data_IF_293744179283
#
_entry.id   IF_293744179283
#
_cell.length_a   1.000
_cell.length_b   1.000
_cell.length_c   1.000
_cell.angle_alpha   90.00
_cell.angle_beta   90.00
_cell.angle_gamma   90.00
#
_symmetry.space_group_name_H-M   'P 1'
#
loop_
_entity.id
_entity.type
_entity.pdbx_description
1 polymer ?
#
# COMPACT_ATOMS: atom_id res chain seq x y z
N UNK A 1 2.03 4.70 -12.71
CA UNK A 1 2.62 4.33 -11.39
C UNK A 1 3.02 3.32 -11.14
N UNK A 2 4.32 3.39 -10.15
CA UNK A 2 5.09 2.48 -9.82
C UNK A 2 5.16 1.33 -9.05
N UNK A 3 5.81 1.27 -7.95
CA UNK A 3 5.79 0.13 -6.82
C UNK A 3 6.35 0.57 -5.75
N UNK A 4 5.64 0.31 -4.45
CA UNK A 4 5.72 0.10 -3.39
C UNK A 4 5.94 -0.93 -2.18
N UNK A 5 7.09 -1.11 -0.94
CA UNK A 5 7.10 -2.04 -0.48
C UNK A 5 6.00 -1.99 0.64
N UNK A 6 5.48 -2.63 1.05
CA UNK A 6 4.54 -2.75 2.41
C UNK A 6 5.30 -3.39 3.38
N UNK A 7 5.80 -2.38 4.43
CA UNK A 7 6.58 -2.71 5.85
C UNK A 7 5.40 -2.73 7.13
N UNK A 8 4.87 -4.42 7.13
CA UNK A 8 3.85 -4.47 8.31
C UNK A 8 3.95 -5.64 8.38
N UNK A 9 3.15 -6.23 9.11
CA UNK A 9 2.32 -7.82 9.48
C UNK A 9 1.83 -8.23 8.39
N UNK A 10 2.41 -9.60 8.02
CA UNK A 10 1.83 -10.46 6.58
C UNK A 10 0.20 -10.62 7.44
N UNK A 11 -0.56 -10.40 6.66
CA UNK A 11 -2.14 -10.89 6.77
C UNK A 11 -3.06 -11.62 5.42
N UNK A 12 -3.93 -11.79 5.67
CA UNK A 12 -4.64 -13.48 4.78
C UNK A 12 -4.12 -14.25 4.13
N UNK A 13 -4.95 -15.18 3.61
CA UNK A 13 -4.26 -16.66 2.77
C UNK A 13 -3.65 -15.78 1.48
N UNK A 14 -4.25 -14.22 1.59
CA UNK A 14 -2.72 -13.64 -0.04
C UNK A 14 -3.36 -12.17 0.34
N UNK A 15 -3.31 -11.67 1.12
CA UNK A 15 -3.09 -10.36 1.27
C UNK A 15 -1.71 -9.68 1.14
N UNK A 16 -1.34 -8.97 2.02
CA UNK A 16 -0.15 -8.36 1.98
C UNK A 16 1.05 -9.32 2.73
N UNK A 17 2.02 -9.42 2.23
CA UNK A 17 3.61 -10.22 2.80
C UNK A 17 4.88 -9.06 3.26
N UNK A 18 5.03 -9.19 4.43
CA UNK A 18 5.78 -8.30 5.29
C UNK A 18 7.04 -8.22 4.10
N UNK A 19 7.46 -7.16 3.85
CA UNK A 19 8.34 -7.08 2.82
C UNK A 19 8.60 -6.62 1.47
N UNK A 20 7.45 -7.49 1.15
CA UNK A 20 7.20 -7.91 -0.57
C UNK A 20 6.89 -6.32 -0.98
N UNK A 21 6.98 -6.06 -2.58
CA UNK A 21 6.99 -5.18 -3.22
C UNK A 21 5.95 -5.25 -4.53
N UNK A 22 4.88 -4.20 -4.47
CA UNK A 22 3.63 -4.58 -5.09
C UNK A 22 3.86 -3.64 -5.98
N UNK A 23 3.02 -3.95 -7.12
CA UNK A 23 2.35 -2.94 -8.22
C UNK A 23 1.51 -2.18 -7.81
N UNK A 24 1.27 -0.65 -8.01
CA UNK A 24 0.26 0.20 -7.96
C UNK A 24 -0.37 0.42 -9.07
N UNK A 25 -1.81 0.12 -8.89
CA UNK A 25 -2.49 0.34 -10.44
C UNK A 25 -3.40 2.09 -9.76
N UNK A 26 -3.76 2.44 -9.11
CA UNK A 26 -4.12 3.91 -9.07
C UNK A 26 -4.28 4.30 -7.60
N UNK A 27 -4.27 5.57 -7.35
CA UNK A 27 -4.83 6.07 -6.13
C UNK A 27 -5.96 6.68 -6.05
N UNK A 28 -6.77 6.38 -5.07
CA UNK A 28 -8.50 6.75 -5.04
C UNK A 28 -8.75 6.89 -3.76
N UNK A 29 -9.61 8.05 -3.39
CA UNK A 29 -9.74 8.79 -1.87
C UNK A 29 -8.96 7.93 -0.66
N UNK A 30 -7.76 8.81 -0.59
CA UNK A 30 -6.72 7.90 0.67
C UNK A 30 -6.13 6.58 0.46
N UNK A 31 -6.78 5.81 -0.82
CA UNK A 31 -5.82 4.66 -0.81
C UNK A 31 -4.82 4.34 -2.13
N UNK A 32 -4.32 3.18 -1.97
CA UNK A 32 -3.80 2.58 -3.09
C UNK A 32 -4.55 1.41 -3.34
N UNK A 33 -4.84 1.52 -4.97
CA UNK A 33 -4.69 0.25 -6.09
C UNK A 33 -3.49 -0.66 -5.93
N UNK A 34 -3.70 -1.60 -5.01
CA UNK A 34 -2.09 -2.75 -4.76
C UNK A 34 -2.82 -3.96 -5.92
N UNK A 35 -1.74 -4.51 -6.54
CA UNK A 35 -1.63 -5.97 -7.06
C UNK A 35 -0.86 -6.86 -5.68
N UNK A 36 -2.02 -7.14 -5.29
CA UNK A 36 -1.64 -8.30 -4.01
C UNK A 36 -0.93 -9.65 -3.92
N UNK A 37 -1.00 -10.56 -3.20
CA UNK A 37 -0.76 -11.30 -3.22
C UNK A 37 -1.68 -12.80 -4.46
N UNK A 38 -3.03 -12.12 -3.83
CA UNK A 38 -3.75 -12.87 -4.94
C UNK A 38 -3.73 -12.50 -6.98
N UNK A 39 -2.72 -11.75 -7.36
CA UNK A 39 -2.65 -10.98 -8.17
C UNK A 39 -4.29 -10.21 -8.53
N UNK A 40 -4.87 -9.87 -8.29
CA UNK A 40 -5.57 -8.62 -7.90
C UNK A 40 -5.66 -7.19 -7.43
N UNK A 41 -5.95 -6.43 -7.97
CA UNK A 41 -6.36 -4.82 -7.18
C UNK A 41 -7.29 -4.59 -6.02
N UNK A 42 -6.63 -4.95 -5.37
CA UNK A 42 -7.61 -4.60 -4.17
C UNK A 42 -7.17 -2.78 -3.41
N UNK A 43 -7.80 -2.31 -2.80
CA UNK A 43 -7.59 -0.77 -1.88
C UNK A 43 -7.08 -1.21 -0.79
N UNK A 44 -6.19 -0.69 -0.37
CA UNK A 44 -5.35 -0.59 1.07
C UNK A 44 -5.23 0.92 1.46
N UNK A 45 -5.52 1.54 2.69
CA UNK A 45 -4.91 2.77 2.88
C UNK A 45 -4.02 3.24 3.06
N UNK A 46 -3.56 4.44 2.55
CA UNK A 46 -2.48 4.96 2.50
C UNK A 46 -1.40 5.02 4.33
N UNK A 47 -2.56 5.19 4.97
CA UNK A 47 -1.63 5.64 6.75
C UNK A 47 -1.39 4.42 6.53
N UNK A 48 -2.58 3.67 7.05
CA UNK A 48 -2.39 2.41 7.85
C UNK A 48 -3.13 1.09 6.94
N UNK A 49 -1.87 0.16 6.08
CA UNK A 49 -2.24 -0.60 5.28
C UNK A 49 -2.73 -1.77 6.68
N UNK A 50 -3.72 -2.36 6.07
CA UNK A 50 -3.88 -3.86 6.96
C UNK A 50 -5.01 -4.46 6.42
N UNK A 51 -5.58 -5.04 6.85
CA UNK A 51 -7.13 -6.09 6.33
C UNK A 51 -8.29 -5.39 6.71
N UNK A 52 -9.32 -4.60 6.11
CA UNK A 52 -10.46 -4.70 6.31
C UNK A 52 -11.39 -4.98 7.71
N UNK A 53 -11.11 -6.10 7.98
CA UNK A 53 -12.06 -6.96 8.80
C UNK A 53 -11.43 -7.04 10.35
N UNK A 54 -10.09 -6.67 10.22
CA UNK A 54 -9.03 -6.74 11.58
C UNK A 54 -7.82 -5.70 11.16
N UNK A 55 -8.39 -4.61 12.41
CA UNK A 55 -7.67 -3.63 12.97
C UNK A 55 -6.25 -4.00 13.28
N UNK A 56 -5.76 -5.34 13.65
CA UNK A 56 -4.51 -5.25 14.14
C UNK A 56 -3.21 -6.19 13.49
N UNK A 57 -3.17 -6.36 12.47
CA UNK A 57 -2.48 -6.49 11.19
C UNK A 57 -2.43 -4.94 10.50
N UNK A 58 -0.88 -3.78 10.42
CA UNK A 58 -0.91 -2.50 10.24
C UNK A 58 0.48 -2.43 9.41
N UNK A 59 0.66 -1.32 8.67
CA UNK A 59 1.93 -1.46 8.49
C UNK A 59 2.12 -0.30 7.52
N UNK A 60 3.47 0.00 7.19
CA UNK A 60 3.36 1.63 6.20
C UNK A 60 4.29 1.13 4.50
N UNK A 61 3.81 2.19 3.28
CA UNK A 61 4.78 2.18 2.47
C UNK A 61 5.36 2.76 2.23
N UNK A 62 6.66 2.09 1.48
CA UNK A 62 7.75 2.64 1.27
C UNK A 62 7.99 3.05 -0.42
N UNK A 63 8.34 3.72 -0.28
CA UNK A 63 7.99 4.12 -1.98
C UNK A 63 9.24 3.36 -2.82
N UNK A 64 9.23 2.56 -3.68
CA UNK A 64 10.06 2.12 -4.48
C UNK A 64 10.32 2.94 -5.81
N UNK A 65 9.84 2.73 -6.64
CA UNK A 65 9.32 3.59 -8.02
C UNK A 65 8.28 4.10 -8.24
N UNK A 66 8.59 5.66 -8.51
CA UNK A 66 7.44 6.20 -9.02
C UNK A 66 7.45 6.73 -10.70
N UNK A 67 7.06 6.05 -11.70
CA UNK A 67 6.98 6.67 -12.82
C UNK A 67 5.85 7.93 -13.23
N UNK A 68 5.43 8.44 -12.10
CA UNK A 68 3.82 9.73 -12.87
C UNK A 68 4.55 10.86 -11.88
N UNK A 69 5.37 10.53 -10.57
CA UNK A 69 5.27 11.68 -9.47
C UNK A 69 3.90 11.90 -8.49
N UNK A 70 3.20 11.06 -8.71
CA UNK A 70 1.75 10.66 -7.98
C UNK A 70 2.24 10.27 -6.76
N UNK A 71 2.86 9.01 -6.40
CA UNK A 71 3.48 8.11 -5.57
C UNK A 71 3.79 9.35 -4.41
N UNK A 72 5.29 9.67 -4.93
CA UNK A 72 5.94 10.67 -4.05
C UNK A 72 4.87 11.40 -3.37
N UNK A 73 4.15 12.28 -4.09
CA UNK A 73 3.66 13.42 -3.85
C UNK A 73 2.46 12.82 -2.65
N UNK A 74 1.88 11.45 -2.94
CA UNK A 74 0.85 11.31 -2.46
C UNK A 74 1.04 10.26 -0.78
N UNK A 75 2.07 10.29 -1.09
CA UNK A 75 3.02 9.15 -0.06
C UNK A 75 3.57 10.64 1.35
N UNK A 76 3.98 11.66 0.98
CA UNK A 76 4.58 12.26 1.51
C UNK A 76 3.09 13.04 2.17
N UNK A 77 2.49 13.75 1.55
CA UNK A 77 1.50 14.14 2.45
C UNK A 77 0.91 13.47 3.04
N UNK A 78 0.38 12.32 2.89
CA UNK A 78 0.22 11.01 3.89
C UNK A 78 1.34 11.11 5.42
N UNK A 79 2.53 11.17 5.31
CA UNK A 79 3.47 11.58 6.28
C UNK A 79 3.65 13.06 6.95
N UNK A 80 3.17 13.64 6.53
CA UNK A 80 2.96 14.78 7.01
C UNK A 80 1.71 14.77 7.79
N UNK A 81 0.92 14.51 7.69
CA UNK A 81 -0.33 14.04 8.61
C UNK A 81 -0.61 13.55 9.73
N UNK A 82 0.45 12.45 9.58
CA UNK A 82 0.49 11.41 10.80
C UNK A 82 1.93 11.74 11.75
#
# INVERSE_FOLDING_TARGET
MGRVRYNGRTFGPAGLTAGAIYYVLSVEEGMLRVVDDEEMGYLYDMADPGPFDDPSPTGKWELIEDYTGVLSRVLQQVAREN
#
